data_IF_363725668252
#
_entry.id   IF_363725668252
#
_cell.length_a   1.000
_cell.length_b   1.000
_cell.length_c   1.000
_cell.angle_alpha   90.00
_cell.angle_beta   90.00
_cell.angle_gamma   90.00
#
_symmetry.space_group_name_H-M   'P 1'
#
loop_
_entity.id
_entity.type
_entity.pdbx_description
1 polymer ?
#
# COMPACT_ATOMS: atom_id res chain seq x y z
N UNK A 1 -53.21 -41.82 27.85
CA UNK A 1 -52.85 -40.41 28.43
C UNK A 1 -51.91 -39.60 27.43
N UNK A 2 -52.36 -38.99 27.21
CA UNK A 2 -51.41 -37.94 26.87
C UNK A 2 -50.81 -36.63 28.09
N UNK A 3 -49.91 -36.61 28.17
CA UNK A 3 -49.44 -35.94 29.24
C UNK A 3 -48.94 -34.54 28.68
N UNK A 4 -49.59 -33.38 28.70
CA UNK A 4 -49.66 -31.88 28.52
C UNK A 4 -48.38 -31.07 28.58
N UNK A 5 -46.94 -31.66 28.00
CA UNK A 5 -45.92 -31.03 28.22
C UNK A 5 -46.11 -29.05 28.22
N UNK A 6 -46.65 -28.50 28.85
CA UNK A 6 -47.08 -27.06 28.56
C UNK A 6 -45.48 -26.30 29.21
N UNK A 7 -44.70 -25.92 28.27
CA UNK A 7 -43.89 -25.09 28.40
C UNK A 7 -43.74 -23.97 28.98
N UNK A 8 -43.10 -23.96 30.59
CA UNK A 8 -43.46 -22.85 31.11
C UNK A 8 -43.22 -21.50 30.52
N UNK A 9 -44.82 -20.55 30.03
CA UNK A 9 -44.54 -19.45 29.37
C UNK A 9 -43.92 -18.42 30.12
N UNK A 10 -43.97 -18.47 31.38
CA UNK A 10 -43.23 -17.23 32.32
C UNK A 10 -41.61 -17.28 32.54
N UNK A 11 -40.67 -16.66 32.20
CA UNK A 11 -39.72 -16.59 32.40
C UNK A 11 -39.11 -16.72 33.88
N UNK A 12 -38.38 -18.01 34.40
CA UNK A 12 -38.27 -17.76 36.02
C UNK A 12 -37.49 -16.65 36.19
N UNK A 13 -36.93 -16.52 38.00
CA UNK A 13 -36.04 -15.51 38.51
C UNK A 13 -34.76 -15.36 37.85
N UNK A 14 -34.16 -16.79 37.23
CA UNK A 14 -32.98 -16.54 36.71
C UNK A 14 -32.49 -16.01 35.12
N UNK A 15 -34.10 -16.40 34.59
CA UNK A 15 -34.37 -15.01 33.77
C UNK A 15 -34.16 -13.89 32.92
N UNK A 16 -34.96 -13.49 34.24
CA UNK A 16 -35.55 -11.94 34.39
C UNK A 16 -34.27 -11.37 35.19
N UNK A 17 -33.00 -12.32 35.68
CA UNK A 17 -32.02 -11.53 36.02
C UNK A 17 -31.52 -10.92 34.69
N UNK A 18 -31.10 -12.10 33.97
CA UNK A 18 -30.38 -11.82 32.83
C UNK A 18 -30.49 -11.19 31.75
N UNK A 19 -32.55 -10.29 32.00
CA UNK A 19 -32.85 -9.61 30.87
C UNK A 19 -32.56 -8.47 30.84
N UNK A 20 -31.66 -7.87 31.82
CA UNK A 20 -31.25 -6.77 32.09
C UNK A 20 -29.69 -6.66 32.10
N UNK A 21 -28.86 -7.80 31.22
CA UNK A 21 -27.58 -7.98 31.64
C UNK A 21 -26.59 -7.08 30.70
N UNK A 22 -27.53 -6.50 29.60
CA UNK A 22 -26.78 -5.19 28.57
C UNK A 22 -26.59 -4.15 29.28
N UNK A 23 -27.55 -3.55 30.41
CA UNK A 23 -27.47 -2.64 30.77
C UNK A 23 -26.32 -2.59 32.34
N UNK A 24 -25.99 -3.22 32.61
CA UNK A 24 -25.17 -3.69 33.57
C UNK A 24 -23.63 -3.17 33.52
N UNK A 25 -22.59 -3.07 34.39
CA UNK A 25 -21.63 -2.84 34.43
C UNK A 25 -20.82 -3.76 33.55
N UNK A 26 -19.55 -4.27 33.24
CA UNK A 26 -18.75 -5.64 33.24
C UNK A 26 -18.53 -6.13 34.32
N UNK A 27 -18.37 -5.34 35.36
CA UNK A 27 -18.08 -5.67 36.78
C UNK A 27 -19.19 -6.48 37.28
N UNK A 28 -20.63 -6.29 37.12
CA UNK A 28 -21.59 -6.66 37.62
C UNK A 28 -22.14 -7.63 36.19
N UNK A 29 -21.82 -7.73 35.15
CA UNK A 29 -21.82 -8.63 34.07
C UNK A 29 -21.29 -9.78 34.99
N UNK A 30 -20.01 -9.97 34.93
CA UNK A 30 -19.10 -10.71 36.01
C UNK A 30 -19.61 -11.66 37.17
N UNK A 31 -19.95 -10.78 37.77
CA UNK A 31 -20.24 -11.00 39.05
C UNK A 31 -21.75 -11.74 39.00
N UNK A 32 -22.67 -11.24 38.14
CA UNK A 32 -24.10 -11.96 38.27
C UNK A 32 -23.87 -13.25 37.62
N UNK A 33 -23.00 -13.51 36.71
CA UNK A 33 -22.25 -14.96 35.87
C UNK A 33 -21.79 -15.77 36.15
N UNK A 34 -21.49 -15.47 37.35
CA UNK A 34 -20.61 -16.15 38.63
C UNK A 34 -21.50 -16.97 39.09
N UNK A 35 -22.47 -15.98 39.85
CA UNK A 35 -23.24 -16.29 40.51
C UNK A 35 -24.24 -17.28 40.23
N UNK A 36 -24.52 -17.03 39.25
CA UNK A 36 -25.81 -17.90 38.54
C UNK A 36 -24.91 -19.48 37.84
N UNK A 37 -23.59 -19.28 37.77
CA UNK A 37 -22.50 -20.46 37.17
C UNK A 37 -22.76 -21.33 38.68
N UNK A 38 -22.54 -20.89 39.53
CA UNK A 38 -22.80 -21.56 41.19
C UNK A 38 -23.55 -22.19 41.28
N UNK A 39 -24.84 -21.38 41.06
CA UNK A 39 -26.59 -22.09 41.33
C UNK A 39 -26.90 -22.88 40.47
N UNK A 40 -26.12 -22.87 38.95
CA UNK A 40 -26.37 -23.93 37.75
C UNK A 40 -25.43 -25.42 38.57
N UNK A 41 -24.48 -25.15 39.02
CA UNK A 41 -23.58 -25.87 39.23
C UNK A 41 -23.87 -26.75 40.08
N UNK A 42 -24.26 -26.13 41.42
CA UNK A 42 -25.11 -26.77 42.66
C UNK A 42 -26.41 -27.62 42.25
N UNK A 43 -27.58 -26.76 41.43
CA UNK A 43 -28.67 -27.30 40.87
C UNK A 43 -28.14 -29.05 40.08
N UNK A 44 -26.61 -28.80 39.17
CA UNK A 44 -26.66 -30.03 38.57
C UNK A 44 -25.87 -31.18 39.47
N UNK A 45 -25.71 -30.82 40.94
CA UNK A 45 -24.96 -31.86 41.79
C UNK A 45 -26.40 -32.42 42.19
N UNK A 46 -26.80 -31.39 42.57
CA UNK A 46 -28.19 -31.83 43.67
C UNK A 46 -29.05 -32.85 42.86
N UNK A 47 -29.23 -32.88 41.31
CA UNK A 47 -29.94 -33.54 40.10
C UNK A 47 -29.31 -34.88 40.25
N UNK A 48 -27.71 -34.86 40.10
CA UNK A 48 -26.95 -36.41 40.40
C UNK A 48 -27.05 -37.15 41.51
N UNK A 49 -26.84 -36.31 42.57
CA UNK A 49 -27.60 -36.81 43.83
C UNK A 49 -28.62 -37.50 44.45
N UNK A 50 -29.72 -36.86 43.91
CA UNK A 50 -31.08 -37.59 43.13
C UNK A 50 -31.11 -38.97 42.09
N UNK A 51 -30.95 -38.88 41.72
CA UNK A 51 -30.31 -39.52 40.34
C UNK A 51 -29.74 -40.81 40.85
N UNK A 52 -28.85 -40.54 41.51
CA UNK A 52 -27.89 -41.85 42.46
C UNK A 52 -28.77 -42.71 43.46
N UNK A 53 -29.75 -41.86 44.08
CA UNK A 53 -30.59 -42.29 45.07
C UNK A 53 -31.75 -42.99 44.31
N UNK A 54 -31.78 -42.92 42.98
CA UNK A 54 -32.89 -43.22 42.68
C UNK A 54 -34.07 -42.94 42.41
N UNK A 55 -34.52 -41.43 42.86
CA UNK A 55 -35.65 -40.60 42.92
C UNK A 55 -35.62 -40.01 41.62
N UNK A 56 -34.45 -39.80 40.74
CA UNK A 56 -35.07 -39.63 39.18
C UNK A 56 -34.59 -40.27 38.32
N UNK A 57 -35.48 -40.53 37.14
CA UNK A 57 -35.56 -41.30 36.28
C UNK A 57 -35.32 -40.22 34.88
N UNK A 58 -34.73 -41.18 33.86
CA UNK A 58 -33.98 -40.08 32.67
C UNK A 58 -35.27 -39.63 31.90
N UNK A 59 -35.94 -40.12 31.98
CA UNK A 59 -37.67 -38.96 31.75
C UNK A 59 -37.39 -37.64 32.58
N UNK A 60 -36.88 -37.87 33.70
CA UNK A 60 -36.94 -36.39 34.34
C UNK A 60 -35.47 -35.26 34.14
N UNK A 61 -34.42 -36.28 33.69
CA UNK A 61 -33.11 -35.26 33.39
C UNK A 61 -33.47 -35.15 31.96
N UNK A 62 -34.03 -35.29 30.67
CA UNK A 62 -34.32 -35.12 29.25
C UNK A 62 -34.12 -33.81 29.33
N UNK A 63 -34.73 -32.92 29.70
CA UNK A 63 -34.53 -31.65 29.13
C UNK A 63 -32.80 -31.07 30.01
N UNK A 64 -32.19 -31.47 30.18
CA UNK A 64 -31.14 -31.12 30.90
C UNK A 64 -29.89 -31.38 29.17
N UNK A 65 -30.37 -32.19 28.91
CA UNK A 65 -29.81 -32.05 27.48
C UNK A 65 -29.85 -31.44 26.88
N UNK A 66 -30.83 -30.97 26.34
CA UNK A 66 -31.30 -29.82 25.62
C UNK A 66 -30.63 -28.43 26.03
N UNK A 67 -30.85 -28.19 27.47
CA UNK A 67 -29.64 -27.17 27.92
C UNK A 67 -28.00 -26.95 28.13
N UNK A 68 -28.03 -28.34 27.63
CA UNK A 68 -26.38 -28.68 27.51
C UNK A 68 -26.62 -28.77 25.90
N UNK A 69 -26.98 -28.71 24.99
CA UNK A 69 -26.89 -28.88 23.98
C UNK A 69 -26.81 -27.62 23.17
N UNK A 70 -27.84 -26.44 23.64
CA UNK A 70 -28.10 -25.36 23.43
C UNK A 70 -26.53 -24.35 23.60
N UNK A 71 -26.02 -24.86 24.97
CA UNK A 71 -24.72 -24.18 25.47
C UNK A 71 -23.47 -24.56 24.37
N UNK A 72 -23.37 -26.10 24.16
CA UNK A 72 -22.01 -26.34 23.53
C UNK A 72 -22.68 -25.93 21.88
N UNK A 73 -24.09 -25.53 20.93
CA UNK A 73 -23.73 -25.04 19.95
C UNK A 73 -23.73 -23.70 20.02
N UNK A 74 -24.13 -23.03 21.23
CA UNK A 74 -23.95 -21.54 20.84
C UNK A 74 -22.06 -21.29 21.28
N UNK A 75 -21.36 -22.57 21.62
CA UNK A 75 -19.99 -22.36 22.14
C UNK A 75 -19.08 -22.60 20.50
N UNK A 76 -19.56 -23.90 20.01
CA UNK A 76 -19.48 -23.99 18.41
C UNK A 76 -19.24 -23.02 17.62
N UNK A 77 -20.58 -22.55 17.75
CA UNK A 77 -20.67 -21.13 16.56
C UNK A 77 -19.79 -19.93 16.86
N UNK A 78 -19.61 -19.98 18.41
CA UNK A 78 -18.67 -18.56 18.97
C UNK A 78 -17.53 -18.91 18.04
N UNK A 79 -16.77 -20.07 18.64
CA UNK A 79 -15.46 -20.86 18.10
C UNK A 79 -15.24 -20.25 16.69
N UNK A 80 -16.47 -21.15 15.48
CA UNK A 80 -16.43 -20.97 14.12
C UNK A 80 -16.00 -19.28 13.97
N UNK A 81 -16.79 -18.00 14.31
CA UNK A 81 -17.07 -16.97 14.05
C UNK A 81 -15.55 -16.36 14.17
N UNK A 82 -15.09 -16.68 15.11
CA UNK A 82 -13.53 -16.46 15.75
C UNK A 82 -12.79 -16.74 14.74
N UNK A 83 -12.63 -17.92 14.14
CA UNK A 83 -11.46 -19.11 13.77
C UNK A 83 -11.92 -18.38 11.98
N UNK A 84 -13.00 -18.01 11.55
CA UNK A 84 -13.40 -17.21 10.59
C UNK A 84 -12.78 -15.72 10.64
N UNK A 85 -12.55 -14.91 11.39
CA UNK A 85 -12.50 -13.79 11.92
C UNK A 85 -10.83 -13.68 11.72
N UNK A 86 -10.01 -14.74 12.60
CA UNK A 86 -8.69 -15.11 12.05
C UNK A 86 -8.00 -15.27 10.61
N UNK A 87 -8.99 -16.01 10.01
CA UNK A 87 -8.87 -16.32 9.33
C UNK A 87 -8.61 -15.44 7.70
N UNK A 88 -9.93 -14.69 8.20
CA UNK A 88 -10.17 -12.80 7.03
C UNK A 88 -8.87 -12.36 7.60
N UNK A 89 -8.58 -11.98 8.58
CA UNK A 89 -7.20 -11.37 9.10
C UNK A 89 -6.06 -11.66 8.34
N UNK A 90 -5.84 -12.93 8.22
CA UNK A 90 -4.56 -13.81 7.92
C UNK A 90 -4.44 -13.43 6.43
N UNK A 91 -5.67 -13.22 5.68
CA UNK A 91 -5.60 -13.14 4.00
C UNK A 91 -5.45 -11.77 4.03
N UNK A 92 -6.08 -11.02 4.83
CA UNK A 92 -5.50 -9.45 4.68
C UNK A 92 -4.50 -9.04 5.07
N UNK A 93 -3.38 -9.76 5.87
CA UNK A 93 -1.62 -9.50 6.21
C UNK A 93 -1.10 -10.02 5.10
N UNK A 94 -1.36 -10.99 4.48
CA UNK A 94 -0.59 -11.75 3.23
C UNK A 94 -0.95 -10.80 2.10
N UNK A 95 -1.80 -9.86 1.58
CA UNK A 95 -2.29 -9.26 0.80
C UNK A 95 -1.32 -8.14 1.22
N UNK A 96 -1.44 -7.53 2.37
CA UNK A 96 -0.50 -6.43 2.20
C UNK A 96 0.86 -6.47 2.77
N UNK A 97 1.19 -7.65 3.41
CA UNK A 97 2.92 -7.70 2.71
C UNK A 97 3.42 -8.10 1.32
N UNK A 98 2.35 -8.59 0.37
CA UNK A 98 2.57 -8.84 -1.22
C UNK A 98 2.97 -7.45 -1.29
N UNK A 99 2.04 -6.46 -1.02
CA UNK A 99 1.65 -4.96 -1.87
C UNK A 99 3.10 -4.38 -1.37
N UNK A 100 3.32 -4.50 0.05
CA UNK A 100 4.73 -4.05 0.75
C UNK A 100 6.14 -4.37 -0.14
N UNK A 101 6.21 -6.02 -0.65
CA UNK A 101 7.06 -6.23 -0.90
C UNK A 101 6.99 -5.66 -2.63
N UNK A 102 5.57 -5.35 -3.38
CA UNK A 102 5.88 -4.65 -4.60
C UNK A 102 6.52 -3.39 -5.08
N UNK A 103 5.57 -2.93 -3.66
CA UNK A 103 6.33 -1.23 -3.48
C UNK A 103 7.59 -1.40 -3.54
N UNK A 104 8.54 -2.12 -2.26
CA UNK A 104 9.47 -2.28 -1.78
C UNK A 104 10.15 -2.95 -3.88
N UNK A 105 10.09 -3.24 -4.47
CA UNK A 105 10.90 -3.74 -5.77
C UNK A 105 10.81 -2.25 -6.77
N UNK A 106 9.40 -2.03 -6.70
CA UNK A 106 9.17 -0.57 -7.52
C UNK A 106 10.09 0.57 -7.22
N UNK A 107 10.11 0.76 -6.19
CA UNK A 107 11.14 1.93 -5.06
C UNK A 107 12.46 1.76 -5.37
N UNK A 108 12.67 0.42 -5.39
CA UNK A 108 14.58 0.14 -5.95
C UNK A 108 14.63 0.27 -6.90
N UNK A 109 13.38 0.34 -8.04
CA UNK A 109 13.56 0.34 -9.64
C UNK A 109 13.71 2.19 -9.61
N UNK A 110 13.43 2.59 -9.21
CA UNK A 110 13.26 4.41 -9.20
C UNK A 110 15.09 4.67 -8.38
N UNK A 111 14.96 4.09 -7.34
CA UNK A 111 16.25 4.79 -6.69
C UNK A 111 17.36 4.10 -7.45
N UNK A 112 17.71 3.28 -8.36
CA UNK A 112 18.32 2.73 -9.67
C UNK A 112 18.58 3.72 -10.39
N UNK A 113 17.55 4.31 -11.31
CA UNK A 113 17.19 5.21 -11.98
C UNK A 113 17.84 6.28 -11.45
N UNK A 114 17.41 6.79 -10.55
CA UNK A 114 17.96 8.33 -10.08
C UNK A 114 19.10 8.14 -9.72
N UNK A 115 19.92 7.01 -8.99
CA UNK A 115 21.39 7.04 -9.10
C UNK A 115 22.07 6.55 -10.33
N UNK A 116 21.56 6.22 -11.54
CA UNK A 116 21.97 6.56 -13.00
C UNK A 116 22.30 7.74 -13.62
N UNK A 117 21.10 8.62 -13.53
CA UNK A 117 20.91 9.82 -13.24
C UNK A 117 21.86 10.88 -12.94
N UNK A 118 22.18 10.31 -11.26
CA UNK A 118 23.07 11.37 -10.87
C UNK A 118 23.90 11.56 -11.25
N UNK A 119 24.68 10.12 -11.91
CA UNK A 119 25.98 9.71 -12.41
C UNK A 119 26.52 10.77 -13.64
N UNK A 120 25.39 11.16 -14.40
CA UNK A 120 25.23 11.38 -15.75
C UNK A 120 25.25 12.61 -15.34
N UNK A 121 24.86 13.43 -14.68
CA UNK A 121 24.16 14.51 -14.43
C UNK A 121 25.76 15.34 -13.71
N UNK A 122 26.43 14.56 -13.07
CA UNK A 122 28.00 14.35 -12.08
C UNK A 122 29.20 14.79 -13.54
N UNK A 123 28.86 13.60 -15.22
CA UNK A 123 29.52 14.29 -15.96
C UNK A 123 28.98 15.60 -16.60
N UNK A 124 27.80 15.58 -16.88
CA UNK A 124 28.00 16.92 -17.64
C UNK A 124 28.02 18.39 -17.01
N UNK A 125 27.95 18.00 -15.99
CA UNK A 125 28.52 19.19 -14.84
C UNK A 125 30.34 19.50 -15.19
N UNK A 126 30.66 18.13 -14.82
CA UNK A 126 32.34 18.48 -15.43
C UNK A 126 32.65 18.80 -16.62
N UNK A 127 31.97 18.75 -18.01
CA UNK A 127 31.51 19.18 -19.27
C UNK A 127 31.35 20.57 -18.74
N UNK A 128 30.61 21.06 -18.43
CA UNK A 128 30.04 22.38 -18.55
C UNK A 128 31.14 23.31 -17.62
N UNK A 129 31.82 22.66 -16.56
CA UNK A 129 33.25 23.49 -15.86
C UNK A 129 33.78 23.54 -17.32
N UNK A 130 34.23 22.59 -17.75
CA UNK A 130 35.51 22.61 -18.66
C UNK A 130 35.35 23.23 -19.73
N UNK A 131 33.93 23.67 -20.20
CA UNK A 131 33.45 24.49 -21.36
C UNK A 131 33.55 26.18 -20.25
N UNK A 132 33.14 26.12 -19.50
CA UNK A 132 33.55 27.50 -18.70
C UNK A 132 34.54 28.01 -18.15
N UNK A 133 35.90 27.14 -18.12
CA UNK A 133 37.21 27.52 -17.94
C UNK A 133 37.53 27.97 -19.21
N UNK A 134 37.21 27.30 -20.59
CA UNK A 134 37.60 27.88 -21.93
C UNK A 134 36.92 28.99 -22.44
N UNK A 135 35.95 29.03 -22.08
CA UNK A 135 34.88 30.39 -21.89
C UNK A 135 35.92 31.75 -21.68
N UNK A 136 36.02 31.54 -20.09
CA UNK A 136 37.37 32.45 -19.30
C UNK A 136 38.14 32.61 -19.88
N UNK A 137 39.06 31.45 -20.70
CA UNK A 137 40.20 32.11 -20.98
C UNK A 137 40.20 32.73 -22.54
N UNK A 138 39.49 32.01 -23.14
CA UNK A 138 39.18 32.76 -24.47
C UNK A 138 38.52 34.59 -24.57
N UNK A 139 37.51 34.55 -23.03
CA UNK A 139 37.47 35.82 -23.16
C UNK A 139 38.89 37.06 -22.34
N UNK A 140 40.26 35.75 -21.29
CA UNK A 140 41.22 36.82 -21.43
C UNK A 140 42.11 36.90 -22.75
N UNK A 141 42.03 36.43 -23.86
CA UNK A 141 42.44 36.05 -24.56
C UNK A 141 41.70 37.71 -25.73
N UNK A 142 40.90 37.47 -25.34
CA UNK A 142 39.99 38.42 -26.43
C UNK A 142 40.35 39.99 -25.41
N UNK A 143 40.40 40.24 -24.39
CA UNK A 143 41.03 41.29 -24.03
C UNK A 143 41.84 41.75 -23.89
N UNK A 144 43.01 41.06 -23.86
CA UNK A 144 44.96 40.97 -24.50
C UNK A 144 45.21 41.59 -25.46
N UNK A 145 43.83 40.71 -26.57
CA UNK A 145 44.36 41.33 -27.90
C UNK A 145 43.51 42.65 -28.58
N UNK A 146 42.19 42.94 -27.38
CA UNK A 146 41.87 44.68 -27.28
C UNK A 146 42.75 45.37 -26.77
N UNK A 147 43.69 45.25 -25.90
CA UNK A 147 44.58 46.17 -25.04
C UNK A 147 45.31 46.21 -26.01
N UNK A 148 46.15 45.36 -27.13
CA UNK A 148 47.45 45.61 -27.91
C UNK A 148 46.59 46.00 -29.87
N UNK A 149 45.39 45.85 -29.86
CA UNK A 149 44.69 46.80 -30.57
C UNK A 149 44.47 48.09 -30.49
N UNK A 150 44.14 48.50 -29.12
CA UNK A 150 44.33 50.68 -28.40
C UNK A 150 45.30 50.82 -28.67
N UNK A 151 46.45 49.91 -27.82
CA UNK A 151 47.65 50.23 -27.95
C UNK A 151 48.56 50.19 -29.33
N UNK A 152 48.35 49.85 -30.27
CA UNK A 152 48.91 50.01 -31.76
C UNK A 152 48.36 51.49 -32.33
N UNK A 153 48.15 52.71 -31.37
CA UNK A 153 47.20 53.32 -31.78
C UNK A 153 47.96 54.98 -32.48
N UNK A 154 49.68 54.52 -32.21
CA UNK A 154 50.62 55.92 -32.65
C UNK A 154 51.49 55.43 -33.27
N UNK A 155 50.82 55.11 -34.77
CA UNK A 155 52.38 54.69 -35.78
C UNK A 155 51.92 56.05 -37.15
N UNK A 156 52.43 57.01 -37.01
CA UNK A 156 52.30 57.77 -38.34
C UNK A 156 52.87 57.09 -39.35
N UNK A 157 52.80 56.46 -40.20
CA UNK A 157 53.45 56.28 -41.69
C UNK A 157 52.31 56.89 -42.83
N UNK A 158 53.52 58.14 -42.95
CA UNK A 158 53.12 58.67 -44.46
C UNK A 158 53.79 57.78 -45.31
N UNK A 159 53.40 57.23 -46.63
CA UNK A 159 53.90 56.40 -47.73
C UNK A 159 53.00 56.51 -48.59
N UNK A 160 52.78 56.86 -49.41
CA UNK A 160 51.97 56.66 -50.98
C UNK A 160 52.22 54.83 -51.41
N UNK A 161 51.36 54.85 -52.17
CA UNK A 161 51.07 53.99 -53.97
C UNK A 161 51.66 52.73 -53.93
N UNK A 162 51.20 51.55 -54.81
CA UNK A 162 50.00 51.57 -55.89
C UNK A 162 49.77 50.39 -55.70
N UNK A 163 48.53 49.97 -56.58
CA UNK A 163 47.91 49.03 -57.47
C UNK A 163 48.53 47.99 -58.36
N UNK A 164 47.98 46.71 -57.42
CA UNK A 164 47.77 45.66 -58.43
C UNK A 164 47.19 44.59 -57.93
N UNK A 165 45.81 43.77 -58.77
CA UNK A 165 45.91 42.63 -59.05
C UNK A 165 46.12 41.59 -58.07
N UNK A 166 44.74 40.91 -57.88
CA UNK A 166 44.85 39.58 -57.17
C UNK A 166 43.70 39.10 -56.79
N UNK A 167 42.14 38.68 -57.29
CA UNK A 167 40.97 38.09 -56.55
C UNK A 167 41.30 36.76 -56.13
N UNK A 168 40.68 36.33 -54.75
CA UNK A 168 40.45 34.80 -54.65
C UNK A 168 38.87 34.79 -53.80
N UNK A 169 37.91 34.58 -54.40
CA UNK A 169 36.46 34.76 -53.49
C UNK A 169 35.97 33.42 -53.33
N UNK A 170 36.95 32.96 -52.05
CA UNK A 170 36.50 31.89 -51.42
C UNK A 170 34.65 31.83 -50.85
N UNK A 171 33.79 31.10 -51.73
CA UNK A 171 32.82 30.54 -51.68
C UNK A 171 32.63 29.17 -50.74
N UNK A 172 32.42 29.97 -49.36
CA UNK A 172 31.66 28.60 -48.31
C UNK A 172 30.43 28.61 -48.42
N UNK A 173 30.53 26.88 -48.99
CA UNK A 173 29.45 26.11 -49.21
C UNK A 173 28.80 26.27 -47.81
N UNK A 174 27.28 26.54 -47.91
CA UNK A 174 26.30 26.66 -46.65
C UNK A 174 25.65 24.95 -46.70
N UNK A 175 25.72 24.28 -45.34
CA UNK A 175 25.16 23.05 -45.32
C UNK A 175 23.87 22.53 -45.63
N UNK A 176 23.31 21.40 -45.84
CA UNK A 176 22.23 21.02 -46.77
C UNK A 176 21.37 21.12 -46.09
N UNK A 177 19.98 21.48 -46.39
CA UNK A 177 19.07 21.68 -46.05
C UNK A 177 18.56 20.29 -45.96
N UNK A 178 18.03 19.23 -45.10
CA UNK A 178 17.56 17.67 -44.61
C UNK A 178 16.23 18.17 -44.36
N UNK A 179 15.06 18.18 -45.62
CA UNK A 179 13.71 18.20 -45.56
C UNK A 179 13.62 16.97 -45.87
N UNK A 180 12.78 16.01 -45.01
CA UNK A 180 12.45 14.72 -45.10
C UNK A 180 11.33 13.88 -44.24
N UNK A 181 10.04 15.15 -44.01
CA UNK A 181 8.78 14.34 -43.77
C UNK A 181 8.77 12.40 -44.33
N UNK A 182 8.27 12.00 -43.27
CA UNK A 182 6.97 11.39 -43.30
C UNK A 182 6.61 10.35 -41.64
N UNK A 183 5.77 10.16 -40.82
CA UNK A 183 4.07 10.02 -40.80
C UNK A 183 4.35 8.60 -41.10
N UNK A 184 4.56 7.63 -40.22
CA UNK A 184 3.26 6.42 -40.38
C UNK A 184 2.33 6.27 -39.33
N UNK A 185 1.50 6.16 -38.69
CA UNK A 185 0.18 5.92 -38.17
C UNK A 185 0.43 4.52 -38.41
N UNK A 186 0.22 3.50 -37.22
CA UNK A 186 -0.30 2.47 -36.66
C UNK A 186 -1.32 2.44 -35.80
N UNK A 187 -2.88 2.73 -36.32
CA UNK A 187 -3.84 1.99 -35.69
C UNK A 187 -4.36 1.07 -35.94
N UNK A 188 -4.20 -0.19 -35.43
CA UNK A 188 -5.14 -0.82 -35.45
C UNK A 188 -5.60 -1.97 -34.80
N UNK A 189 -6.15 -2.82 -34.01
CA UNK A 189 -7.69 -2.58 -33.60
C UNK A 189 -7.82 -3.67 -32.73
N UNK A 190 -8.90 -4.12 -32.31
CA UNK A 190 -9.39 -5.02 -30.96
C UNK A 190 -9.81 -6.10 -32.03
N UNK A 191 -9.71 -7.32 -30.85
CA UNK A 191 -9.97 -8.33 -31.46
C UNK A 191 -10.79 -9.12 -30.27
N UNK A 192 -12.55 -8.55 -30.46
CA UNK A 192 -13.17 -9.37 -29.51
C UNK A 192 -14.08 -10.30 -30.04
N UNK A 193 -13.73 -11.40 -29.47
CA UNK A 193 -14.82 -12.66 -30.07
C UNK A 193 -14.29 -13.96 -28.96
N UNK A 194 -15.82 -14.33 -28.74
CA UNK A 194 -16.30 -15.52 -28.08
C UNK A 194 -15.51 -16.88 -27.99
N UNK A 195 -15.72 -17.71 -27.06
CA UNK A 195 -16.80 -18.03 -26.41
C UNK A 195 -17.38 -19.27 -27.33
N UNK A 196 -17.64 -20.68 -26.93
CA UNK A 196 -18.03 -21.30 -25.52
C UNK A 196 -17.52 -22.24 -25.00
#
# INVERSE_FOLDING_TARGET
MTQDDTIPTQPGSCALRLAQLNRHSSRTKKALIQSLATDISSAFILIAQQSEAGHLRRKHTYPINDVVSIIKDTENSQREMLEDAVRKYKRRTRRSRREKEWMQREFRGVVKTLKSINKMLGVWRERVKRVEAVAEELGAVRRECEMLRTGRGTVIVNGEKDDAAGGEIVRIASPMEVDGHERTDWVDVRDDGSGP
#
